data_IF_822809891533
#
_entry.id   IF_822809891533
#
_cell.length_a   1.000
_cell.length_b   1.000
_cell.length_c   1.000
_cell.angle_alpha   90.00
_cell.angle_beta   90.00
_cell.angle_gamma   90.00
#
_symmetry.space_group_name_H-M   'P 1'
#
loop_
_entity.id
_entity.type
_entity.pdbx_description
1 polymer ?
#
# COMPACT_ATOMS: atom_id res chain seq x y z
N UNK A 1 -8.65 -31.72 -1.23
CA UNK A 1 -8.06 -30.73 -0.31
C UNK A 1 -9.04 -29.86 -0.10
N UNK A 2 -10.34 -29.78 1.28
CA UNK A 2 -11.34 -29.00 1.11
C UNK A 2 -10.81 -27.58 1.82
N UNK A 3 -10.82 -26.70 1.05
CA UNK A 3 -10.43 -25.29 1.74
C UNK A 3 -11.69 -24.61 2.79
N UNK A 4 -11.80 -25.01 4.05
CA UNK A 4 -12.41 -24.29 4.90
C UNK A 4 -13.07 -22.73 4.57
N UNK A 5 -14.55 -22.81 4.37
CA UNK A 5 -15.46 -21.42 4.15
C UNK A 5 -14.56 -20.66 4.74
N UNK A 6 -14.40 -19.80 3.54
CA UNK A 6 -14.21 -18.07 4.63
C UNK A 6 -14.69 -17.50 5.31
N UNK A 7 -13.95 -17.76 6.99
CA UNK A 7 -14.12 -16.86 7.95
C UNK A 7 -14.65 -15.35 8.03
N UNK A 8 -15.76 -14.88 7.42
CA UNK A 8 -16.14 -13.35 8.14
C UNK A 8 -15.26 -12.80 9.52
N UNK A 9 -14.19 -12.24 9.28
CA UNK A 9 -13.93 -11.51 10.41
C UNK A 9 -14.73 -10.35 10.77
N UNK A 10 -15.99 -10.50 11.57
CA UNK A 10 -16.66 -9.23 11.95
C UNK A 10 -15.99 -8.16 13.02
N UNK A 11 -15.80 -7.05 12.37
CA UNK A 11 -15.05 -5.76 12.95
C UNK A 11 -15.96 -5.02 14.14
N UNK A 12 -15.72 -5.15 15.37
CA UNK A 12 -16.61 -4.39 16.09
C UNK A 12 -16.00 -3.14 16.12
N UNK A 13 -16.45 -1.88 16.25
CA UNK A 13 -16.99 -0.82 16.86
C UNK A 13 -16.34 -0.83 18.59
N UNK A 14 -16.02 0.54 18.78
CA UNK A 14 -15.84 0.88 20.35
C UNK A 14 -16.60 0.37 21.28
N UNK A 15 -17.83 0.36 20.82
CA UNK A 15 -19.09 0.42 21.24
C UNK A 15 -19.96 -1.21 20.78
N UNK A 16 -19.15 -2.18 20.04
CA UNK A 16 -19.23 -3.22 19.83
C UNK A 16 -20.84 -3.39 18.92
N UNK A 17 -20.91 -2.21 17.64
CA UNK A 17 -21.47 -2.50 17.05
C UNK A 17 -20.58 -2.90 15.81
N UNK A 18 -21.55 -3.87 15.06
CA UNK A 18 -20.70 -4.30 13.39
C UNK A 18 -21.07 -3.18 12.51
N UNK A 19 -19.69 -2.96 12.24
CA UNK A 19 -19.06 -1.80 11.58
C UNK A 19 -19.44 -2.35 9.93
N UNK A 20 -20.38 -2.79 9.02
CA UNK A 20 -20.50 -3.28 7.57
C UNK A 20 -20.29 -4.39 7.01
N UNK A 21 -21.26 -4.93 6.34
CA UNK A 21 -21.31 -6.45 5.30
C UNK A 21 -20.48 -5.69 4.23
N UNK A 22 -18.78 -5.51 4.51
CA UNK A 22 -17.97 -4.83 3.07
C UNK A 22 -17.52 -6.04 2.74
N UNK A 23 -16.30 -6.21 1.40
CA UNK A 23 -16.04 -7.42 1.75
C UNK A 23 -15.59 -8.22 2.19
N UNK A 24 -15.22 -9.65 2.08
CA UNK A 24 -14.93 -10.87 3.06
C UNK A 24 -13.75 -9.80 4.22
N UNK A 25 -13.27 -8.99 4.12
CA UNK A 25 -12.25 -8.21 5.35
C UNK A 25 -13.31 -7.18 5.98
N UNK A 26 -14.36 -6.27 5.54
CA UNK A 26 -14.77 -5.13 6.22
C UNK A 26 -14.76 -3.67 5.75
N UNK A 27 -13.86 -3.91 4.24
CA UNK A 27 -13.54 -2.64 3.83
C UNK A 27 -14.52 -2.15 2.46
N UNK A 28 -15.10 -1.03 3.43
CA UNK A 28 -15.81 -0.57 1.93
C UNK A 28 -15.45 0.70 0.90
N UNK A 29 -15.25 0.86 -0.10
CA UNK A 29 -14.79 1.80 -0.96
C UNK A 29 -15.48 2.90 -1.32
N UNK A 30 -15.01 4.31 -1.47
CA UNK A 30 -15.73 5.88 -2.25
C UNK A 30 -14.71 5.89 -2.95
N UNK A 31 -15.30 6.93 -4.24
CA UNK A 31 -14.62 7.64 -4.86
C UNK A 31 -14.35 8.81 -4.42
N UNK A 32 -13.06 9.57 -4.48
CA UNK A 32 -12.82 10.80 -4.02
C UNK A 32 -13.77 11.72 -4.57
N UNK A 33 -14.41 11.89 -6.23
CA UNK A 33 -15.59 12.77 -6.20
C UNK A 33 -16.80 12.42 -5.70
N UNK A 34 -17.12 11.79 -4.79
CA UNK A 34 -18.31 11.23 -4.03
C UNK A 34 -18.26 13.14 -3.93
N UNK A 35 -19.77 12.97 -3.55
CA UNK A 35 -20.30 14.38 -2.61
C UNK A 35 -19.71 14.38 -1.26
N UNK A 36 -18.63 15.62 -0.11
CA UNK A 36 -18.45 15.39 1.04
C UNK A 36 -17.41 14.60 1.31
N UNK A 37 -16.73 13.93 0.28
CA UNK A 37 -15.12 13.20 0.54
C UNK A 37 -14.34 14.44 0.70
N UNK A 38 -14.11 15.19 -0.26
CA UNK A 38 -13.10 16.35 -0.35
C UNK A 38 -14.16 17.65 0.58
N UNK A 39 -13.13 18.00 1.55
CA UNK A 39 -13.10 19.24 2.03
C UNK A 39 -12.38 20.49 2.21
N UNK A 40 -12.55 21.33 1.90
CA UNK A 40 -11.79 22.62 1.20
C UNK A 40 -10.91 22.32 0.33
N UNK A 41 -10.26 21.59 0.32
CA UNK A 41 -9.29 21.30 -0.89
C UNK A 41 -8.04 19.64 -0.83
N UNK A 42 -9.06 18.84 0.17
CA UNK A 42 -8.37 17.20 -0.17
C UNK A 42 -9.35 16.47 1.43
N UNK A 43 -9.20 15.39 1.13
CA UNK A 43 -9.86 14.10 1.74
C UNK A 43 -9.48 14.01 3.14
N UNK A 44 -8.57 14.80 3.76
CA UNK A 44 -8.01 14.26 4.64
C UNK A 44 -8.42 13.91 5.97
N UNK A 45 -9.90 15.27 6.75
CA UNK A 45 -10.61 15.28 6.90
C UNK A 45 -11.24 13.76 7.20
N UNK A 46 -12.14 13.40 5.75
CA UNK A 46 -12.67 12.56 5.65
C UNK A 46 -12.26 11.18 6.26
N UNK A 47 -10.96 10.62 5.25
CA UNK A 47 -10.06 9.40 6.06
C UNK A 47 -9.99 9.38 7.24
N UNK A 48 -9.65 10.25 8.40
CA UNK A 48 -9.87 10.36 9.87
C UNK A 48 -11.03 9.90 9.87
N UNK A 49 -12.17 10.32 9.76
CA UNK A 49 -13.47 10.18 9.95
C UNK A 49 -14.38 8.52 9.76
N UNK A 50 -13.39 8.46 8.76
CA UNK A 50 -14.16 7.39 8.02
C UNK A 50 -12.59 6.00 7.62
N UNK A 51 -12.01 5.05 9.03
CA UNK A 51 -10.76 4.86 8.83
C UNK A 51 -11.52 3.21 7.90
N UNK A 52 -11.97 2.65 7.51
CA UNK A 52 -12.60 1.82 7.48
C UNK A 52 -13.45 1.72 5.56
N UNK A 53 -13.14 3.16 5.14
CA UNK A 53 -13.28 3.78 3.87
C UNK A 53 -11.87 3.68 2.87
N UNK A 54 -12.01 3.22 1.51
CA UNK A 54 -11.00 3.37 0.80
C UNK A 54 -11.43 3.85 -0.02
N UNK A 55 -10.58 5.29 0.22
CA UNK A 55 -10.67 6.54 -1.56
C UNK A 55 -9.52 5.53 -2.27
N UNK A 56 -10.87 5.81 -3.33
CA UNK A 56 -9.90 5.60 -4.90
C UNK A 56 -10.50 6.77 -5.67
N UNK A 57 -9.37 7.13 -7.17
CA UNK A 57 -9.71 7.61 -7.70
C UNK A 57 -9.26 7.47 -9.00
N UNK A 58 -10.29 7.35 -10.06
CA UNK A 58 -9.90 6.75 -11.75
C UNK A 58 -9.65 8.09 -12.70
N UNK A 59 -9.99 9.43 -12.23
CA UNK A 59 -9.57 10.78 -13.16
C UNK A 59 -8.61 11.17 -12.75
N UNK A 60 -8.01 11.92 -13.38
CA UNK A 60 -6.59 12.87 -13.62
C UNK A 60 -6.73 13.76 -11.86
N UNK A 61 -5.87 13.59 -11.28
CA UNK A 61 -4.49 12.89 -10.79
C UNK A 61 -4.65 11.63 -10.40
N UNK A 62 -5.48 10.64 -10.18
CA UNK A 62 -5.44 9.37 -9.63
C UNK A 62 -4.45 9.60 -8.20
N UNK A 63 -5.36 10.64 -6.93
CA UNK A 63 -4.89 10.59 -6.27
C UNK A 63 -6.09 10.61 -5.12
N UNK A 64 -5.77 10.11 -4.01
CA UNK A 64 -6.41 9.63 -3.12
C UNK A 64 -7.01 10.79 -1.97
N UNK A 65 -6.09 12.10 -1.92
CA UNK A 65 -5.52 12.74 -1.53
C UNK A 65 -6.70 14.51 -1.36
N UNK A 66 -6.49 14.45 -3.28
CA UNK A 66 -7.38 15.47 -3.94
C UNK A 66 -7.48 15.55 -5.23
N UNK A 67 -8.69 15.78 -5.99
CA UNK A 67 -8.99 15.85 -6.83
C UNK A 67 -8.45 16.83 -7.93
N UNK A 68 -7.81 17.76 -7.46
CA UNK A 68 -7.36 18.58 -7.99
C UNK A 68 -5.39 18.41 -8.06
N UNK A 69 -4.67 18.81 -9.20
CA UNK A 69 -3.07 18.94 -8.96
C UNK A 69 -2.76 19.70 -8.41
N UNK A 70 -3.24 21.22 -7.71
CA UNK A 70 -2.70 22.38 -7.35
C UNK A 70 -2.72 21.92 -5.86
N UNK A 71 -3.83 20.72 -5.39
CA UNK A 71 -3.36 20.78 -3.74
C UNK A 71 -2.79 19.13 -3.47
N UNK A 72 -1.81 18.54 -4.73
CA UNK A 72 -1.37 17.25 -3.90
C UNK A 72 -0.23 17.37 -3.27
N UNK A 73 -0.30 16.36 -2.54
CA UNK A 73 0.92 16.64 -1.18
C UNK A 73 2.53 15.45 -1.28
N UNK A 74 3.33 16.05 -1.52
CA UNK A 74 4.54 15.72 -1.64
C UNK A 74 5.19 14.81 -0.38
N UNK A 75 4.92 15.50 0.23
CA UNK A 75 5.47 15.68 2.14
C UNK A 75 4.88 15.11 3.26
N UNK A 76 3.13 14.43 2.45
CA UNK A 76 2.32 13.96 3.14
C UNK A 76 2.98 13.15 4.68
N UNK A 77 3.56 12.46 4.23
CA UNK A 77 4.34 11.52 5.35
C UNK A 77 5.64 12.18 5.70
N UNK A 78 6.42 13.33 5.27
CA UNK A 78 7.54 13.93 5.66
C UNK A 78 8.73 13.54 4.31
N UNK A 79 9.30 13.99 4.29
CA UNK A 79 10.69 14.08 3.58
C UNK A 79 11.81 13.20 3.61
N UNK A 80 12.56 12.60 2.82
CA UNK A 80 14.09 11.80 2.87
C UNK A 80 15.05 12.74 3.94
N UNK A 81 15.69 12.79 4.58
CA UNK A 81 16.87 13.20 5.70
C UNK A 81 16.13 14.45 6.15
N UNK A 82 14.63 13.90 6.53
CA UNK A 82 13.68 15.20 7.75
C UNK A 82 13.17 14.60 8.20
N UNK A 83 12.27 14.88 9.79
CA UNK A 83 11.99 14.20 10.46
C UNK A 83 10.32 13.95 9.71
N UNK A 84 9.97 12.86 10.19
CA UNK A 84 8.71 12.30 10.10
C UNK A 84 7.69 13.53 10.12
N UNK A 85 6.15 12.98 8.75
CA UNK A 85 4.94 14.24 9.35
C UNK A 85 4.59 13.58 10.46
N UNK A 86 3.28 14.60 10.94
CA UNK A 86 2.20 14.00 11.71
C UNK A 86 1.32 12.36 11.34
N UNK A 87 1.44 12.82 9.92
CA UNK A 87 0.75 11.47 8.82
C UNK A 87 1.36 10.49 9.01
N UNK A 88 2.25 10.31 9.09
CA UNK A 88 3.42 9.03 8.91
C UNK A 88 2.91 7.99 9.61
N UNK A 89 2.66 6.32 8.78
CA UNK A 89 1.88 5.72 9.59
C UNK A 89 2.67 5.00 10.74
N UNK A 90 3.78 5.44 10.61
CA UNK A 90 5.09 4.56 11.47
C UNK A 90 5.14 4.56 12.69
N UNK A 91 4.97 4.05 13.94
CA UNK A 91 5.25 4.19 14.75
C UNK A 91 6.60 5.11 15.50
N UNK A 92 6.78 5.83 16.60
CA UNK A 92 8.10 6.33 17.48
C UNK A 92 8.68 5.74 17.05
N UNK A 93 10.08 6.08 16.89
CA UNK A 93 11.41 5.28 16.42
C UNK A 93 11.22 4.73 14.89
N UNK A 94 10.11 4.70 14.41
CA UNK A 94 10.04 4.12 12.98
C UNK A 94 9.56 5.20 12.07
N UNK A 95 9.67 4.65 10.67
CA UNK A 95 9.96 6.01 9.54
C UNK A 95 9.20 5.19 7.86
N UNK A 96 8.17 5.69 7.37
CA UNK A 96 8.39 5.30 5.62
C UNK A 96 9.49 5.16 5.67
N UNK A 97 9.64 3.70 4.63
CA UNK A 97 10.96 4.20 3.78
C UNK A 97 11.12 4.91 2.72
N UNK A 98 12.40 5.46 2.43
CA UNK A 98 12.39 6.50 0.35
C UNK A 98 12.96 5.12 -0.10
N UNK A 99 12.98 5.58 -1.00
CA UNK A 99 13.78 4.93 -2.23
C UNK A 99 15.14 4.63 -1.90
N UNK A 100 15.65 5.67 -1.10
CA UNK A 100 17.74 5.50 -1.00
C UNK A 100 17.21 3.70 -0.15
N UNK A 101 16.47 4.19 0.88
CA UNK A 101 16.07 2.51 1.74
C UNK A 101 15.61 1.45 1.06
N UNK A 102 14.56 1.49 -0.23
CA UNK A 102 14.32 0.57 -1.04
C UNK A 102 15.68 0.30 -1.98
N UNK A 103 16.83 0.90 -2.35
CA UNK A 103 17.71 0.66 -3.01
C UNK A 103 19.03 -0.06 -2.03
N UNK A 104 18.92 0.04 -1.28
CA UNK A 104 19.59 -0.99 -0.28
C UNK A 104 19.27 -2.39 -0.17
N UNK A 105 18.28 -2.31 -0.58
CA UNK A 105 17.58 -3.80 -0.50
C UNK A 105 17.78 -4.50 -1.78
N UNK A 106 17.85 -3.38 -3.20
CA UNK A 106 17.52 -4.06 -4.56
C UNK A 106 19.25 -4.77 -4.78
N UNK A 107 20.31 -3.90 -4.15
CA UNK A 107 21.61 -4.35 -4.61
C UNK A 107 21.93 -5.99 -3.74
N UNK A 108 21.32 -6.24 -3.38
CA UNK A 108 21.66 -7.81 -2.61
C UNK A 108 20.99 -8.92 -2.93
N UNK A 109 21.48 -10.05 -3.15
CA UNK A 109 20.30 -11.27 -2.72
C UNK A 109 19.24 -11.51 -2.52
N UNK A 110 17.86 -11.33 -3.47
CA UNK A 110 16.73 -12.04 -2.62
C UNK A 110 16.03 -12.66 -3.60
N UNK A 111 16.01 -14.02 -2.55
CA UNK A 111 15.42 -15.26 -3.34
C UNK A 111 13.85 -15.33 -3.30
N UNK A 112 13.07 -15.26 -4.30
CA UNK A 112 12.08 -15.44 -4.37
C UNK A 112 11.23 -17.04 -3.86
N UNK A 113 10.03 -16.92 -3.07
CA UNK A 113 9.85 -18.64 -2.78
C UNK A 113 8.53 -18.78 -2.80
N UNK A 114 8.54 -20.15 -3.58
CA UNK A 114 7.21 -21.05 -3.67
C UNK A 114 6.51 -21.57 -2.92
N UNK A 115 4.87 -21.51 -2.28
CA UNK A 115 4.91 -22.33 -1.35
C UNK A 115 6.00 -22.32 -0.24
N UNK A 116 6.42 -21.48 0.30
CA UNK A 116 7.54 -21.29 1.17
C UNK A 116 9.03 -22.47 0.85
N UNK A 117 9.55 -22.85 -0.51
CA UNK A 117 10.63 -22.97 -1.01
C UNK A 117 11.22 -21.80 -1.70
N UNK A 118 12.70 -22.10 -1.59
CA UNK A 118 13.37 -21.30 -2.63
C UNK A 118 13.25 -21.37 -4.12
N UNK A 119 12.60 -20.81 -5.03
CA UNK A 119 12.82 -21.55 -6.52
C UNK A 119 13.75 -20.62 -6.84
N UNK A 120 14.38 -21.23 -8.49
CA UNK A 120 15.77 -20.73 -9.20
C UNK A 120 14.69 -20.83 -10.46
N UNK A 121 14.05 -21.42 -11.15
CA UNK A 121 13.07 -21.11 -12.26
C UNK A 121 12.00 -22.37 -12.15
N UNK A 122 10.93 -22.21 -13.21
CA UNK A 122 10.44 -22.89 -13.87
C UNK A 122 9.11 -23.44 -12.97
N UNK A 123 8.02 -22.61 -12.40
CA UNK A 123 6.90 -22.82 -12.10
C UNK A 123 6.18 -21.36 -11.63
N UNK A 124 5.13 -20.94 -12.35
CA UNK A 124 4.79 -19.77 -12.71
C UNK A 124 3.33 -19.59 -12.24
N UNK A 125 3.09 -20.15 -11.22
CA UNK A 125 1.40 -19.80 -10.68
C UNK A 125 0.94 -19.19 -9.58
N UNK A 126 2.23 -19.01 -8.60
CA UNK A 126 1.78 -18.27 -7.19
C UNK A 126 3.05 -18.37 -6.59
N UNK A 127 3.95 -16.93 -6.60
CA UNK A 127 4.31 -16.54 -5.99
C UNK A 127 4.04 -16.02 -4.18
N UNK A 128 4.81 -16.50 -2.63
CA UNK A 128 4.99 -16.09 -1.75
C UNK A 128 4.87 -14.38 -1.31
N UNK A 129 6.36 -13.76 -2.08
CA UNK A 129 7.07 -13.13 -1.83
C UNK A 129 8.31 -13.29 -2.01
N UNK A 130 9.14 -12.27 -1.41
CA UNK A 130 10.73 -12.41 -1.35
C UNK A 130 11.35 -12.11 0.25
N UNK A 131 12.54 -13.11 0.21
CA UNK A 131 13.23 -12.76 1.66
C UNK A 131 14.14 -11.85 1.00
N UNK A 132 14.41 -11.02 2.05
CA UNK A 132 15.38 -10.06 1.72
C UNK A 132 16.73 -10.15 3.13
N UNK A 133 17.56 -10.83 2.78
CA UNK A 133 19.03 -11.03 3.70
C UNK A 133 18.45 -11.90 4.46
N UNK A 134 17.50 -12.84 4.94
CA UNK A 134 17.13 -13.72 5.62
C UNK A 134 16.66 -12.66 6.88
N UNK A 135 16.28 -11.24 6.82
CA UNK A 135 16.11 -9.92 7.77
C UNK A 135 14.73 -9.78 7.61
N UNK A 136 14.27 -9.91 6.32
CA UNK A 136 13.44 -8.94 6.18
C UNK A 136 12.49 -9.53 5.17
N UNK A 137 11.07 -10.60 5.27
CA UNK A 137 9.81 -10.80 4.28
C UNK A 137 9.16 -9.91 3.67
N UNK A 138 9.44 -10.22 2.51
CA UNK A 138 8.37 -9.16 1.82
C UNK A 138 7.04 -10.16 0.88
N UNK A 139 5.86 -10.52 1.23
CA UNK A 139 5.06 -11.01 0.77
C UNK A 139 4.49 -10.66 -0.75
N UNK A 140 4.29 -11.11 -1.40
CA UNK A 140 3.67 -10.45 -2.74
C UNK A 140 2.36 -10.64 -2.37
N UNK A 141 1.98 -9.28 -1.84
CA UNK A 141 0.52 -8.69 -1.75
C UNK A 141 -0.66 -8.23 -2.38
N UNK A 142 0.13 -8.19 -3.73
CA UNK A 142 -1.05 -7.32 -4.74
C UNK A 142 -1.23 -5.85 -4.00
N UNK A 143 -2.05 -5.26 -4.43
CA UNK A 143 -2.12 -3.59 -4.45
C UNK A 143 -4.11 -3.92 -4.59
N UNK A 144 -4.22 -2.58 -3.61
CA UNK A 144 -5.75 -1.96 -3.74
C UNK A 144 -5.83 -1.24 -5.02
N UNK A 145 -6.36 -1.32 -6.04
CA UNK A 145 -6.33 -0.81 -7.58
C UNK A 145 -6.82 0.85 -7.18
N UNK A 146 -6.30 1.98 -8.20
CA UNK A 146 -6.38 3.06 -7.60
C UNK A 146 -7.74 3.47 -8.12
N UNK A 147 -8.73 3.16 -9.37
CA UNK A 147 -9.36 3.67 -9.91
C UNK A 147 -10.86 2.48 -9.32
N UNK A 148 -10.66 1.98 -8.78
CA UNK A 148 -12.02 0.90 -8.05
C UNK A 148 -11.70 0.43 -6.78
N UNK A 149 -10.63 0.20 -6.10
CA UNK A 149 -10.99 -0.33 -4.91
C UNK A 149 -10.74 -1.43 -5.08
N UNK A 150 -10.80 -2.36 -5.59
CA UNK A 150 -10.78 -3.90 -5.28
C UNK A 150 -8.88 -4.59 -5.28
N UNK A 151 -9.28 -5.28 -4.33
CA UNK A 151 -7.69 -5.65 -4.83
C UNK A 151 -7.24 -6.72 -5.45
N UNK A 152 -5.76 -6.56 -6.24
CA UNK A 152 -5.65 -6.98 -7.22
C UNK A 152 -4.00 -7.82 -7.36
N UNK A 153 -3.53 -8.89 -8.11
CA UNK A 153 -1.90 -9.20 -8.34
C UNK A 153 -1.63 -9.64 -7.34
N UNK A 154 -2.29 -10.16 -6.32
CA UNK A 154 -2.12 -11.15 -5.00
C UNK A 154 -1.57 -12.17 -5.81
N UNK A 155 -0.18 -12.63 -4.72
CA UNK A 155 0.49 -13.73 -5.38
C UNK A 155 1.67 -13.67 -6.78
N UNK A 156 1.36 -12.61 -7.22
CA UNK A 156 2.61 -12.04 -8.45
C UNK A 156 3.11 -11.09 -8.27
N UNK A 157 2.58 -9.71 -7.48
CA UNK A 157 3.38 -8.34 -7.43
C UNK A 157 3.35 -8.51 -5.73
N UNK A 158 4.46 -7.59 -5.01
CA UNK A 158 4.21 -6.84 -4.05
C UNK A 158 4.68 -5.17 -4.09
N UNK A 159 3.53 -4.57 -3.47
CA UNK A 159 3.79 -3.13 -3.60
C UNK A 159 3.62 -2.57 -2.51
N UNK A 160 5.03 -1.64 -2.04
CA UNK A 160 5.36 -1.20 -0.91
C UNK A 160 5.57 0.15 -0.79
N UNK A 161 4.46 1.30 0.26
CA UNK A 161 5.04 2.54 0.03
C UNK A 161 6.57 3.05 0.01
N UNK A 162 6.46 3.99 -0.60
CA UNK A 162 7.94 5.01 -0.36
C UNK A 162 7.68 6.51 -0.14
N UNK A 163 7.97 6.63 0.57
CA UNK A 163 7.55 8.83 1.21
C UNK A 163 8.54 9.37 0.52
N UNK A 164 9.58 8.79 -0.91
CA UNK A 164 10.11 9.62 -2.26
C UNK A 164 8.95 9.71 -2.86
N UNK A 165 8.82 11.21 -3.13
CA UNK A 165 7.76 11.27 -4.45
C UNK A 165 8.26 11.50 -5.43
N UNK A 166 7.67 10.85 -6.87
CA UNK A 166 7.44 10.92 -8.25
C UNK A 166 7.35 12.24 -8.95
N UNK A 167 7.39 13.24 -9.26
CA UNK A 167 6.74 14.04 -10.01
C UNK A 167 5.03 14.13 -9.11
N UNK A 168 4.20 14.63 -10.11
CA UNK A 168 2.89 14.18 -9.85
C UNK A 168 2.57 12.80 -9.14
N UNK A 169 3.07 12.11 -9.44
CA UNK A 169 2.88 10.20 -8.73
C UNK A 169 3.32 10.29 -7.39
N UNK A 170 2.86 9.17 -7.40
CA UNK A 170 3.97 8.51 -5.89
C UNK A 170 4.95 7.90 -6.41
N UNK A 171 5.85 7.11 -5.13
CA UNK A 171 6.93 6.23 -5.50
C UNK A 171 6.52 4.70 -4.97
N UNK A 172 6.90 3.50 -4.82
CA UNK A 172 6.48 2.54 -4.68
C UNK A 172 7.91 1.75 -4.70
N UNK A 173 8.19 0.52 -3.34
CA UNK A 173 8.91 -0.41 -4.00
C UNK A 173 8.06 -1.68 -4.45
N UNK A 174 8.54 -1.97 -5.49
CA UNK A 174 7.53 -3.39 -6.17
C UNK A 174 8.63 -4.43 -6.49
N UNK A 175 8.04 -5.25 -5.79
CA UNK A 175 8.65 -6.83 -6.19
C UNK A 175 7.69 -7.78 -6.88
N UNK A 176 8.61 -8.43 -7.98
CA UNK A 176 7.86 -9.27 -8.37
C UNK A 176 8.96 -11.17 -8.38
N UNK A 177 8.65 -11.59 -9.37
CA UNK A 177 9.46 -12.88 -8.91
C UNK A 177 11.12 -12.88 -9.51
N UNK A 178 10.77 -12.19 -10.52
CA UNK A 178 11.90 -11.88 -11.25
C UNK A 178 12.88 -10.43 -10.51
N UNK A 179 11.90 -9.29 -10.27
CA UNK A 179 12.72 -8.25 -9.96
C UNK A 179 12.67 -7.67 -8.82
N UNK A 180 13.52 -6.65 -7.73
CA UNK A 180 12.60 -6.00 -6.72
C UNK A 180 13.28 -4.19 -7.59
N UNK A 181 12.20 -3.48 -7.95
CA UNK A 181 12.16 -2.36 -8.32
C UNK A 181 12.30 -1.52 -6.99
N UNK A 182 12.79 -0.70 -6.89
CA UNK A 182 13.15 0.30 -5.63
C UNK A 182 12.29 1.91 -5.72
N UNK A 183 11.94 2.31 -6.79
CA UNK A 183 11.22 3.48 -7.45
C UNK A 183 10.65 3.43 -8.30
N UNK A 184 9.90 2.62 -8.66
CA UNK A 184 8.72 2.17 -9.18
C UNK A 184 7.59 3.55 -9.50
N UNK A 185 7.13 4.27 -10.04
CA UNK A 185 6.48 4.65 -9.91
C UNK A 185 4.70 4.80 -10.15
N UNK A 186 3.87 4.88 -9.30
CA UNK A 186 2.22 4.61 -9.25
C UNK A 186 1.53 5.82 -8.98
N UNK A 187 0.29 5.84 -8.94
CA UNK A 187 -1.14 6.36 -8.91
C UNK A 187 -1.20 6.44 -7.13
N UNK A 188 -1.37 7.98 -6.79
CA UNK A 188 -1.24 8.12 -5.42
C UNK A 188 -2.94 7.48 -5.00
N UNK A 189 -3.90 6.98 -5.13
CA UNK A 189 -4.82 6.78 -5.41
C UNK A 189 -4.83 5.16 -5.14
N UNK A 190 -3.41 4.46 -5.21
CA UNK A 190 -3.56 2.83 -4.98
C UNK A 190 -2.76 2.34 -3.76
N UNK A 191 -4.12 1.34 -3.03
CA UNK A 191 -3.69 0.98 -1.98
C UNK A 191 -2.06 -0.06 -1.60
N UNK A 192 -0.93 0.14 -1.25
CA UNK A 192 0.11 -0.54 -1.02
C UNK A 192 0.19 -0.38 0.44
N UNK A 193 1.07 -1.73 0.37
CA UNK A 193 1.64 -1.98 1.92
C UNK A 193 2.36 -1.06 2.55
N UNK A 194 2.54 -0.89 3.90
CA UNK A 194 3.60 -0.33 4.73
C UNK A 194 4.18 -1.03 5.09
N UNK A 195 5.39 -0.68 5.35
CA UNK A 195 6.62 -1.52 5.79
C UNK A 195 7.50 -0.15 6.23
N UNK A 196 7.21 -0.24 8.03
CA UNK A 196 7.81 0.69 8.70
C UNK A 196 9.37 0.10 8.93
N UNK A 197 10.81 1.05 8.67
CA UNK A 197 12.02 1.30 8.92
C UNK A 197 12.08 1.91 10.02
N UNK A 198 13.18 1.41 11.00
CA UNK A 198 13.98 2.28 11.94
C UNK A 198 14.26 3.18 11.44
N UNK A 199 14.74 4.53 12.49
CA UNK A 199 14.58 6.18 12.22
C UNK A 199 16.17 6.08 12.55
#
# INVERSE_FOLDING_TARGET
MNIPNAVSIVIYGTNEEVLVEGDKFGINYVDIASPGVINENNSLTYSIKHPLMYIYQEQEPQDWYTDNPLYQNNALWGVEGSNKSNYDPCPNKWRMPSEQTWNDYSTLSAPYYVQGQQAFTGDYTVSNGRLYNALAWLPATGRREYGSGPISRVGNFGYYWSLTPKNSSASNCRISMSNLSPNYGSFRAGGFSVRCVQE
#
